data_IF_453991613701
#
_entry.id   IF_453991613701
#
_cell.length_a   1.000
_cell.length_b   1.000
_cell.length_c   1.000
_cell.angle_alpha   90.00
_cell.angle_beta   90.00
_cell.angle_gamma   90.00
#
_symmetry.space_group_name_H-M   'P 1'
#
loop_
_entity.id
_entity.type
_entity.pdbx_description
1 polymer ?
#
# COMPACT_ATOMS: atom_id res chain seq x y z
N UNK A 1 -4.71 1.73 -9.10
CA UNK A 1 -4.25 1.40 -7.23
C UNK A 1 -4.50 -0.22 -6.65
N UNK A 2 -5.69 -0.26 -7.11
CA UNK A 2 -6.02 -2.33 -6.82
C UNK A 2 -5.07 -3.03 -7.18
N UNK A 3 -3.99 -3.32 -8.43
CA UNK A 3 -3.62 -4.35 -8.45
C UNK A 3 -2.00 -4.09 -7.65
N UNK A 4 -1.75 -2.96 -7.55
CA UNK A 4 -0.48 -3.15 -6.61
C UNK A 4 -0.67 -3.18 -5.01
N UNK A 5 -1.93 -2.87 -4.49
CA UNK A 5 -2.35 -2.83 -3.11
C UNK A 5 -2.13 -4.63 -3.37
N UNK A 6 -3.18 -5.45 -3.95
CA UNK A 6 -3.47 -6.63 -4.18
C UNK A 6 -2.14 -7.14 -3.96
N UNK A 7 -1.06 -7.16 -4.96
CA UNK A 7 0.26 -7.44 -5.18
C UNK A 7 1.33 -7.67 -3.60
N UNK A 8 0.95 -6.55 -2.77
CA UNK A 8 1.87 -6.60 -2.04
C UNK A 8 1.24 -7.31 -0.63
N UNK A 9 -0.47 -7.64 -0.46
CA UNK A 9 -0.97 -8.29 0.38
C UNK A 9 -0.50 -10.11 -0.16
N UNK A 10 -0.91 -10.19 -2.01
CA UNK A 10 -0.35 -11.61 -2.36
C UNK A 10 1.53 -11.93 -2.13
N UNK A 11 2.25 -10.58 -1.87
CA UNK A 11 3.68 -10.68 -1.53
C UNK A 11 3.78 -11.15 -0.05
N UNK A 12 3.29 -10.89 0.68
CA UNK A 12 3.00 -10.58 2.75
C UNK A 12 2.78 -12.26 2.44
N UNK A 13 1.61 -12.85 1.49
CA UNK A 13 0.91 -14.31 1.70
C UNK A 13 2.82 -15.07 1.62
N UNK A 14 3.57 -14.75 0.69
CA UNK A 14 4.69 -15.31 0.62
C UNK A 14 5.83 -15.61 1.15
N UNK A 15 5.42 -14.80 2.42
CA UNK A 15 6.34 -14.54 3.45
C UNK A 15 5.81 -14.62 4.51
N UNK A 16 5.81 -15.95 5.10
CA UNK A 16 5.03 -15.84 6.10
C UNK A 16 5.92 -15.79 7.85
N UNK A 17 6.66 -15.23 7.95
CA UNK A 17 7.97 -14.27 9.07
C UNK A 17 7.41 -13.41 9.07
N UNK A 18 7.07 -12.74 8.05
CA UNK A 18 6.96 -11.27 7.82
C UNK A 18 6.78 -10.04 9.40
N UNK A 19 5.94 -11.01 10.02
CA UNK A 19 5.60 -10.24 11.17
C UNK A 19 4.72 -8.72 11.05
N UNK A 20 3.80 -8.55 9.77
CA UNK A 20 2.70 -7.76 9.51
C UNK A 20 1.74 -7.66 10.15
N UNK A 21 1.24 -6.76 11.03
CA UNK A 21 0.11 -6.56 11.68
C UNK A 21 -0.80 -6.95 10.91
N UNK A 22 -1.75 -7.40 11.16
CA UNK A 22 -2.97 -8.23 10.71
C UNK A 22 -4.11 -7.19 10.31
N UNK A 23 -4.40 -5.76 10.89
CA UNK A 23 -5.29 -5.25 10.59
C UNK A 23 -4.59 -4.01 9.76
N UNK A 24 -3.24 -3.97 9.27
CA UNK A 24 -2.52 -3.05 8.80
C UNK A 24 -2.33 -3.80 7.25
N UNK A 25 -2.76 -5.34 7.37
CA UNK A 25 -2.68 -5.75 5.83
C UNK A 25 -4.15 -5.87 5.43
N UNK A 26 -5.19 -6.05 6.30
CA UNK A 26 -6.24 -6.23 6.03
C UNK A 26 -6.48 -4.80 5.52
N UNK A 27 -5.95 -3.63 6.05
CA UNK A 27 -6.48 -1.86 5.65
C UNK A 27 -6.41 -2.12 3.80
N UNK A 28 -4.87 -3.02 4.11
CA UNK A 28 -4.43 -3.00 2.16
C UNK A 28 -5.10 -3.36 1.42
N UNK A 29 -5.71 -4.62 2.02
CA UNK A 29 -6.52 -5.66 1.14
C UNK A 29 -7.94 -5.10 1.02
N UNK A 30 -8.75 -4.45 1.70
CA UNK A 30 -9.97 -3.80 1.66
C UNK A 30 -9.80 -2.24 0.71
N UNK A 31 -8.99 -1.68 0.97
CA UNK A 31 -9.04 -0.55 0.12
C UNK A 31 -8.07 -1.01 -1.11
N UNK A 32 -7.38 -1.88 -1.43
CA UNK A 32 -6.91 -2.92 -2.56
C UNK A 32 -8.53 -3.38 -3.26
N UNK A 33 -9.06 -3.49 -2.97
CA UNK A 33 -10.41 -4.07 -3.49
C UNK A 33 -10.93 -3.14 -3.90
N UNK A 34 -11.46 -2.00 -3.05
CA UNK A 34 -11.95 -0.65 -3.75
C UNK A 34 -11.60 0.04 -5.00
N UNK A 35 -9.44 -0.25 -4.91
CA UNK A 35 -9.42 0.47 -6.10
C UNK A 35 -9.43 2.06 -6.13
N UNK A 36 -9.80 2.05 -7.25
CA UNK A 36 -10.05 3.67 -7.33
C UNK A 36 -11.28 4.44 -6.49
N UNK A 37 -12.01 3.59 -6.33
CA UNK A 37 -13.16 4.10 -5.86
C UNK A 37 -12.48 3.89 -3.94
N UNK A 38 -11.82 3.73 -3.55
CA UNK A 38 -11.42 4.47 -2.63
C UNK A 38 -11.14 5.59 -1.87
N UNK A 39 -12.03 5.94 -0.77
CA UNK A 39 -11.79 7.40 -0.38
C UNK A 39 -10.81 7.99 -0.02
N UNK A 40 -10.68 9.24 -0.83
CA UNK A 40 -9.08 10.40 -0.92
C UNK A 40 -8.58 10.41 0.46
N UNK A 41 -9.61 10.67 1.83
CA UNK A 41 -9.62 10.92 3.17
C UNK A 41 -9.17 9.21 3.40
N UNK A 42 -9.17 8.35 3.10
CA UNK A 42 -8.29 7.36 3.52
C UNK A 42 -7.19 6.85 3.58
N UNK A 43 -6.72 7.36 2.20
CA UNK A 43 -5.46 7.32 0.98
C UNK A 43 -3.98 7.16 2.28
N UNK A 44 -4.06 8.50 3.15
CA UNK A 44 -3.21 8.59 4.08
C UNK A 44 -3.13 7.53 4.62
N UNK A 45 -4.54 6.52 5.54
CA UNK A 45 -4.32 5.78 6.53
C UNK A 45 -3.71 4.48 5.59
N UNK A 46 -3.69 4.39 3.93
CA UNK A 46 -3.68 3.25 3.35
C UNK A 46 -2.12 3.26 2.98
N UNK A 47 -1.34 4.56 3.07
CA UNK A 47 0.32 4.74 3.33
C UNK A 47 0.92 4.40 4.32
N UNK A 48 0.24 4.74 5.49
CA UNK A 48 0.58 4.61 6.97
C UNK A 48 0.83 3.24 6.96
N UNK A 49 -0.57 2.39 6.57
CA UNK A 49 -0.37 0.38 6.77
C UNK A 49 0.49 0.33 6.20
N UNK A 50 0.75 0.83 4.61
CA UNK A 50 2.13 0.54 4.22
C UNK A 50 3.15 0.17 4.20
N UNK A 51 3.76 1.69 5.24
CA UNK A 51 4.89 2.02 5.55
C UNK A 51 5.14 0.66 6.82
N UNK A 52 4.33 0.69 7.60
CA UNK A 52 4.30 -0.13 8.69
C UNK A 52 4.69 -2.15 8.37
N UNK A 53 3.70 -2.32 7.45
CA UNK A 53 3.92 -3.92 6.77
C UNK A 53 5.61 -4.04 5.91
N UNK A 54 5.88 -3.14 5.10
CA UNK A 54 7.21 -2.43 4.75
C UNK A 54 8.29 -2.70 5.59
N UNK A 55 8.14 -2.17 7.34
CA UNK A 55 9.08 -2.07 7.80
C UNK A 55 9.08 -3.90 8.84
N UNK A 56 7.78 -4.04 8.60
CA UNK A 56 7.97 -5.46 9.76
C UNK A 56 8.50 -6.55 8.95
N UNK A 57 8.52 -6.48 7.37
CA UNK A 57 9.29 -7.39 6.55
C UNK A 57 10.47 -7.38 6.11
N UNK A 58 10.79 -5.94 6.67
CA UNK A 58 12.35 -5.83 6.38
C UNK A 58 13.47 -5.82 7.14
N UNK A 59 12.51 -6.09 8.74
CA UNK A 59 13.18 -6.59 9.62
C UNK A 59 13.59 -7.62 10.02
N UNK A 60 12.76 -8.67 9.41
CA UNK A 60 13.16 -10.17 9.52
C UNK A 60 13.74 -10.50 7.55
N UNK A 61 15.35 -10.84 7.85
CA UNK A 61 16.26 -11.16 6.74
C UNK A 61 15.38 -12.32 5.73
N UNK A 62 14.61 -13.23 6.46
CA UNK A 62 14.21 -14.32 5.56
C UNK A 62 12.50 -14.27 4.97
N UNK A 63 11.74 -13.15 5.58
CA UNK A 63 10.81 -12.67 5.04
C UNK A 63 10.45 -11.62 4.28
N UNK A 64 11.72 -10.76 4.23
CA UNK A 64 12.32 -9.93 3.40
C UNK A 64 12.90 -10.32 1.58
N UNK A 65 13.17 -11.28 1.86
CA UNK A 65 13.80 -12.32 0.79
C UNK A 65 12.58 -12.72 -0.15
N UNK A 66 12.07 -13.54 0.59
CA UNK A 66 10.70 -14.06 0.33
C UNK A 66 9.84 -12.63 -0.40
N UNK A 67 9.58 -12.05 0.18
CA UNK A 67 9.27 -10.63 -0.15
C UNK A 67 9.17 -10.19 -1.28
N UNK A 68 10.84 -9.91 -1.19
CA UNK A 68 11.13 -9.80 -2.77
C UNK A 68 11.41 -10.21 -3.77
N UNK A 69 11.37 -11.39 -3.77
CA UNK A 69 10.87 -12.73 -4.78
C UNK A 69 9.98 -12.54 -5.18
N UNK A 70 8.82 -12.30 -4.19
CA UNK A 70 7.28 -11.87 -4.73
C UNK A 70 7.18 -10.26 -5.49
N UNK A 71 8.18 -9.65 -5.68
CA UNK A 71 8.06 -8.28 -6.35
C UNK A 71 7.43 -7.25 -5.67
N UNK A 72 7.20 -7.51 -4.21
CA UNK A 72 6.70 -7.14 -3.03
C UNK A 72 7.09 -5.38 -3.14
N UNK A 73 8.56 -5.25 -3.10
CA UNK A 73 8.85 -3.81 -2.74
C UNK A 73 8.86 -2.83 -4.40
N UNK A 74 8.56 -3.82 -5.84
CA UNK A 74 7.79 -3.15 -6.31
C UNK A 74 6.20 -3.08 -7.07
N UNK A 75 5.66 -3.44 -5.83
CA UNK A 75 4.04 -3.12 -5.57
C UNK A 75 3.57 -2.11 -4.43
N UNK A 76 4.77 -2.26 -3.65
CA UNK A 76 4.70 -1.11 -2.39
C UNK A 76 5.08 0.09 -3.40
N UNK A 77 6.55 0.11 -3.69
CA UNK A 77 6.78 1.57 -4.78
C UNK A 77 5.30 1.94 -5.64
N UNK A 78 4.79 1.33 -6.15
CA UNK A 78 3.82 1.66 -7.67
C UNK A 78 2.69 2.26 -6.61
N UNK A 79 2.26 1.34 -5.50
CA UNK A 79 1.19 1.27 -4.62
C UNK A 79 1.44 3.00 -4.32
N UNK A 80 2.25 3.27 -3.52
CA UNK A 80 2.91 4.97 -3.12
C UNK A 80 2.57 5.63 -4.14
N UNK A 81 3.25 5.84 -5.16
CA UNK A 81 3.24 6.65 -6.32
C UNK A 81 1.73 6.58 -6.91
N UNK A 82 1.07 5.54 -7.27
CA UNK A 82 -0.50 5.77 -7.45
C UNK A 82 -1.38 6.52 -6.19
N UNK A 83 -0.98 6.51 -4.86
CA UNK A 83 -1.75 7.01 -3.98
C UNK A 83 -1.06 8.87 -4.12
N UNK A 84 -0.12 8.81 -3.83
CA UNK A 84 0.13 10.28 -4.23
C UNK A 84 -0.20 11.21 -4.87
N UNK A 85 -0.25 10.65 -6.70
CA UNK A 85 -0.98 10.77 -7.90
C UNK A 85 -2.28 11.13 -7.50
N UNK A 86 -3.17 10.46 -7.04
CA UNK A 86 -4.51 10.56 -6.27
C UNK A 86 -4.56 11.92 -5.62
N UNK A 87 -4.10 11.97 -4.49
CA UNK A 87 -4.46 13.01 -3.88
C UNK A 87 -3.61 14.40 -4.41
N UNK A 88 -2.34 14.73 -5.12
CA UNK A 88 -2.38 15.63 -5.58
C UNK A 88 -3.35 16.26 -6.83
N UNK A 89 -4.06 15.22 -7.51
CA UNK A 89 -4.95 16.15 -8.40
C UNK A 89 -5.93 15.99 -7.53
N UNK A 90 -6.33 15.91 -6.61
CA UNK A 90 -7.33 16.07 -5.41
C UNK A 90 -7.20 17.89 -5.30
N UNK A 91 -5.56 17.98 -4.84
CA UNK A 91 -5.50 19.21 -4.01
C UNK A 91 -5.57 20.07 -5.35
N UNK A 92 -5.09 20.01 -6.61
CA UNK A 92 -5.21 20.83 -7.59
C UNK A 92 -6.47 21.23 -8.02
N UNK A 93 -7.29 20.43 -8.16
CA UNK A 93 -9.00 20.59 -8.01
C UNK A 93 -9.85 21.65 -7.57
N UNK A 94 -9.13 21.23 -6.01
CA UNK A 94 -9.96 22.15 -4.84
C UNK A 94 -9.31 23.83 -4.91
N UNK A 95 -8.02 23.79 -5.36
CA UNK A 95 -7.17 25.05 -5.49
C UNK A 95 -8.15 25.74 -7.15
N UNK A 96 -8.13 25.12 -8.11
CA UNK A 96 -9.38 25.83 -8.85
C UNK A 96 -10.88 25.68 -8.56
N UNK A 97 -11.28 25.26 -7.54
CA UNK A 97 -13.10 25.55 -7.37
C UNK A 97 -12.50 26.98 -6.54
N UNK A 98 -11.97 27.21 -5.76
CA UNK A 98 -11.59 28.20 -4.94
C UNK A 98 -10.72 29.62 -5.46
N UNK A 99 -10.01 29.47 -7.31
CA UNK A 99 -10.16 30.98 -7.38
C UNK A 99 -11.11 31.11 -8.54
#
# INVERSE_FOLDING_TARGET
MKQYLGGIVEALKAAPTNGANPNDVETIRFYGELGNDAPDSQLPNVLVAIARVTRAVTEDEAAKKEFTKAGGFGYVKDAQHAIMATLDKDSEDLVKKRG
#
